data_IF_163982914372
#
_entry.id   IF_163982914372
#
_cell.length_a   1.000
_cell.length_b   1.000
_cell.length_c   1.000
_cell.angle_alpha   90.00
_cell.angle_beta   90.00
_cell.angle_gamma   90.00
#
_symmetry.space_group_name_H-M   'P 1'
#
loop_
_entity.id
_entity.type
_entity.pdbx_description
1 polymer ?
#
# COMPACT_ATOMS: atom_id res chain seq x y z
N UNK A 1 -0.73 14.64 6.15
CA UNK A 1 -1.60 14.59 5.41
C UNK A 1 -2.84 13.56 5.32
N UNK A 2 -3.67 13.62 6.75
CA UNK A 2 -4.46 12.66 7.06
C UNK A 2 -5.55 13.19 7.85
N UNK A 3 -5.77 14.60 8.08
CA UNK A 3 -6.72 15.48 8.96
C UNK A 3 -8.27 15.53 8.59
N UNK A 4 -8.68 14.84 7.00
CA UNK A 4 -10.08 15.53 6.73
C UNK A 4 -10.78 14.42 6.97
N UNK A 5 -10.85 13.13 7.29
CA UNK A 5 -11.44 12.25 7.96
C UNK A 5 -11.91 11.82 9.28
N UNK A 6 -10.55 12.26 10.39
CA UNK A 6 -11.14 11.91 11.77
C UNK A 6 -12.59 11.47 11.92
N UNK A 7 -13.69 12.09 11.54
CA UNK A 7 -14.82 11.78 11.71
C UNK A 7 -15.71 11.15 10.94
N UNK A 8 -15.01 10.06 10.42
CA UNK A 8 -15.73 8.82 9.97
C UNK A 8 -14.51 7.50 10.63
N UNK A 9 -13.92 7.55 10.89
CA UNK A 9 -13.05 6.48 11.38
C UNK A 9 -11.28 6.20 11.06
N UNK A 10 -11.45 5.17 11.17
CA UNK A 10 -9.72 4.74 10.20
C UNK A 10 -10.16 4.11 8.96
N UNK A 11 -9.84 4.80 7.91
CA UNK A 11 -9.98 5.00 6.63
C UNK A 11 -9.74 2.96 5.92
N UNK A 12 -9.04 2.42 6.67
CA UNK A 12 -9.06 1.14 6.74
C UNK A 12 -10.10 0.40 6.87
N UNK A 13 -10.79 0.80 7.64
CA UNK A 13 -12.50 0.55 8.18
C UNK A 13 -13.62 0.74 7.42
N UNK A 14 -13.39 1.35 6.53
CA UNK A 14 -14.27 1.97 5.42
C UNK A 14 -15.29 0.54 5.12
N UNK A 15 -16.74 0.61 4.98
CA UNK A 15 -17.45 -0.79 4.23
C UNK A 15 -17.37 -0.32 2.74
N UNK A 16 -17.16 -2.12 2.27
CA UNK A 16 -17.01 -1.78 0.22
C UNK A 16 -18.07 -2.21 0.25
N UNK A 17 -19.17 -1.97 -0.66
CA UNK A 17 -20.40 -2.73 -1.35
C UNK A 17 -19.75 -3.81 -2.19
N UNK A 18 -20.22 -5.36 -1.26
CA UNK A 18 -20.06 -6.30 -2.25
C UNK A 18 -21.33 -6.73 -3.35
N UNK A 19 -20.25 -7.27 -4.68
CA UNK A 19 -21.18 -7.32 -5.37
C UNK A 19 -21.42 -8.96 -5.54
N UNK A 20 -21.05 -9.86 -4.73
CA UNK A 20 -20.67 -11.17 -4.72
C UNK A 20 -21.68 -11.60 -3.67
N UNK A 21 -22.41 -12.78 -3.76
CA UNK A 21 -23.00 -13.55 -2.53
C UNK A 21 -21.70 -15.12 -2.10
N UNK A 22 -21.59 -15.09 -0.99
CA UNK A 22 -20.83 -16.01 0.04
C UNK A 22 -20.71 -17.32 -1.06
N UNK A 23 -20.30 -18.05 -1.63
CA UNK A 23 -20.66 -19.44 -2.35
C UNK A 23 -20.88 -20.47 -1.29
N UNK A 24 -20.34 -20.51 0.41
CA UNK A 24 -20.92 -21.78 1.09
C UNK A 24 -22.04 -21.54 1.56
N UNK A 25 -22.89 -20.09 1.76
CA UNK A 25 -23.92 -19.73 2.90
C UNK A 25 -25.06 -19.03 2.14
N UNK A 26 -24.96 -18.87 0.63
CA UNK A 26 -25.78 -17.99 -0.05
C UNK A 26 -26.06 -16.81 0.15
N UNK A 27 -25.95 -16.13 1.15
CA UNK A 27 -26.05 -14.65 1.84
C UNK A 27 -25.45 -13.80 1.02
N UNK A 28 -25.51 -12.49 1.00
CA UNK A 28 -24.83 -11.32 0.63
C UNK A 28 -23.48 -11.53 1.25
N UNK A 29 -22.28 -11.54 0.78
CA UNK A 29 -21.07 -11.14 1.46
C UNK A 29 -21.31 -9.74 2.49
N UNK A 30 -21.45 -9.98 3.71
CA UNK A 30 -21.06 -8.74 4.64
C UNK A 30 -20.19 -7.94 4.39
N UNK A 31 -20.56 -6.85 4.12
CA UNK A 31 -19.50 -5.17 3.55
C UNK A 31 -18.48 -5.81 4.25
N UNK A 32 -17.14 -6.42 3.30
CA UNK A 32 -16.00 -6.43 3.88
C UNK A 32 -15.66 -4.70 3.79
N UNK A 33 -14.67 -4.94 4.68
CA UNK A 33 -13.87 -3.43 5.24
C UNK A 33 -12.90 -3.30 3.95
N UNK A 34 -12.13 -2.10 3.85
CA UNK A 34 -11.13 -2.18 2.73
C UNK A 34 -10.15 -2.65 3.07
N UNK A 35 -9.99 -3.08 4.06
CA UNK A 35 -8.25 -3.81 5.30
C UNK A 35 -8.59 -5.33 4.75
N UNK A 36 -9.91 -5.47 5.26
CA UNK A 36 -10.37 -7.49 4.56
C UNK A 36 -10.18 -7.59 3.30
N UNK A 37 -10.63 -6.78 2.79
CA UNK A 37 -10.54 -6.75 0.92
C UNK A 37 -8.85 -6.79 0.46
N UNK A 38 -8.28 -6.03 0.79
CA UNK A 38 -6.81 -6.36 1.00
C UNK A 38 -6.14 -6.86 1.21
N UNK A 39 -6.47 -7.78 2.41
CA UNK A 39 -5.54 -9.21 3.43
C UNK A 39 -6.30 -10.50 2.47
N UNK A 40 -7.43 -10.16 1.89
CA UNK A 40 -8.49 -11.36 1.41
C UNK A 40 -6.90 -11.49 0.09
N UNK A 41 -6.77 -10.33 -0.88
CA UNK A 41 -6.32 -10.56 -1.90
C UNK A 41 -5.15 -10.72 -2.01
N UNK A 42 -3.92 -10.65 -0.52
CA UNK A 42 -3.10 -10.64 -0.65
C UNK A 42 -2.04 -11.89 -0.06
N UNK A 43 -3.18 -12.32 0.98
CA UNK A 43 -3.18 -13.94 1.63
C UNK A 43 -3.54 -15.10 -0.41
N UNK A 44 -4.54 -14.41 -0.42
CA UNK A 44 -4.92 -15.59 -1.81
C UNK A 44 -3.45 -15.50 -3.07
N UNK A 45 -3.01 -14.19 -3.13
CA UNK A 45 -1.23 -13.98 -4.11
C UNK A 45 -0.50 -14.60 -3.57
N UNK A 46 -0.14 -14.78 -2.03
CA UNK A 46 1.10 -14.92 -1.26
C UNK A 46 0.70 -15.94 -0.20
N UNK A 47 0.05 -16.81 -0.55
CA UNK A 47 -0.06 -17.56 0.82
C UNK A 47 0.80 -18.00 1.97
N UNK A 48 2.10 -18.15 1.70
CA UNK A 48 3.09 -18.29 2.17
C UNK A 48 3.78 -16.78 3.48
N UNK A 49 3.18 -15.35 2.78
CA UNK A 49 3.59 -14.55 3.29
C UNK A 49 3.23 -14.13 4.73
N UNK A 50 4.31 -13.48 5.87
CA UNK A 50 3.59 -12.92 6.52
C UNK A 50 3.39 -11.55 6.52
N UNK A 51 2.09 -11.61 7.15
CA UNK A 51 1.77 -9.92 6.75
C UNK A 51 2.01 -8.67 8.25
N UNK A 52 2.22 -7.78 7.56
CA UNK A 52 2.70 -6.55 8.86
C UNK A 52 1.15 -5.74 9.12
N UNK A 53 0.63 -4.80 9.64
CA UNK A 53 -0.27 -4.14 9.78
C UNK A 53 0.28 -2.98 10.38
N UNK A 54 0.71 -1.53 9.65
CA UNK A 54 1.17 -1.39 11.09
C UNK A 54 0.10 0.45 10.66
N UNK A 55 -0.21 0.24 12.32
CA UNK A 55 -1.62 0.84 12.58
C UNK A 55 -0.57 2.31 13.72
N UNK A 56 -2.13 3.00 13.79
CA UNK A 56 -1.85 4.51 14.22
C UNK A 56 -3.24 4.55 15.04
N UNK A 57 -3.75 5.62 14.45
CA UNK A 57 -5.15 6.37 14.57
C UNK A 57 -6.23 5.22 14.59
N UNK A 58 -6.89 4.98 15.96
CA UNK A 58 -7.78 4.24 16.17
C UNK A 58 -7.24 2.72 16.57
N UNK A 59 -6.32 2.13 16.36
CA UNK A 59 -5.58 1.31 16.42
C UNK A 59 -6.16 0.01 16.97
N UNK A 60 -6.93 0.34 18.26
CA UNK A 60 -7.67 -0.82 19.37
C UNK A 60 -8.97 -1.06 17.90
N UNK A 61 -9.79 -0.33 17.13
CA UNK A 61 -10.87 -0.49 16.28
C UNK A 61 -10.04 -1.71 15.26
N UNK A 62 -8.91 -2.03 14.53
CA UNK A 62 -8.68 -2.47 13.49
C UNK A 62 -8.26 -3.75 14.01
N UNK A 63 -6.87 -3.77 15.28
CA UNK A 63 -7.29 -4.50 16.45
C UNK A 63 -8.27 -5.47 16.08
N UNK A 64 -9.54 -4.78 16.88
CA UNK A 64 -10.53 -5.45 17.28
C UNK A 64 -11.04 -6.48 15.74
N UNK A 65 -11.27 -5.85 14.55
CA UNK A 65 -11.94 -5.94 14.12
C UNK A 65 -11.48 -7.22 12.99
N UNK A 66 -9.53 -7.01 12.85
CA UNK A 66 -9.19 -8.08 12.62
C UNK A 66 -8.32 -8.84 13.31
N UNK A 67 -9.18 -9.49 14.51
CA UNK A 67 -8.86 -10.18 15.58
C UNK A 67 -8.32 -11.65 15.43
N UNK A 68 -9.50 -11.89 14.39
CA UNK A 68 -8.89 -13.58 13.58
C UNK A 68 -8.41 -13.96 12.45
N UNK A 69 -7.60 -12.61 12.11
CA UNK A 69 -6.95 -12.54 10.68
C UNK A 69 -5.54 -13.24 11.50
N UNK A 70 -4.99 -13.57 10.88
CA UNK A 70 -3.50 -14.21 10.84
C UNK A 70 -2.49 -13.10 10.64
N UNK A 71 -2.36 -11.76 11.01
CA UNK A 71 -2.01 -10.64 11.13
C UNK A 71 -0.88 -10.12 12.08
N UNK A 72 0.28 -9.50 11.56
CA UNK A 72 1.09 -8.81 13.03
C UNK A 72 0.33 -7.38 12.99
N UNK A 73 0.25 -6.84 14.21
CA UNK A 73 0.24 -5.39 14.56
C UNK A 73 1.21 -4.74 15.39
N UNK A 74 1.99 -3.51 14.41
CA UNK A 74 2.74 -2.79 14.39
C UNK A 74 1.95 -1.66 15.06
N UNK A 75 2.33 -1.21 16.23
CA UNK A 75 2.15 0.40 16.65
C UNK A 75 2.79 1.23 16.58
N UNK A 76 2.27 2.16 15.37
CA UNK A 76 2.94 3.77 15.30
C UNK A 76 2.92 4.71 16.60
N UNK A 77 3.38 4.85 17.87
CA UNK A 77 2.69 6.13 18.81
C UNK A 77 2.78 7.36 17.79
N UNK A 78 3.65 7.57 17.01
CA UNK A 78 3.81 8.99 16.47
C UNK A 78 3.26 9.32 15.19
N UNK A 79 1.95 8.63 14.57
CA UNK A 79 1.17 8.60 13.89
C UNK A 79 0.70 10.55 13.05
N UNK A 80 0.52 11.27 14.25
CA UNK A 80 -0.13 12.51 14.21
C UNK A 80 1.35 13.48 13.97
N UNK A 81 2.37 12.85 14.30
CA UNK A 81 3.45 13.68 14.39
C UNK A 81 4.59 13.49 13.09
N UNK A 82 3.97 12.05 12.22
CA UNK A 82 5.14 11.39 11.13
C UNK A 82 4.77 11.13 9.94
N UNK A 83 5.39 10.52 8.84
CA UNK A 83 5.27 10.73 7.88
C UNK A 83 5.11 9.44 7.61
N UNK A 84 4.04 8.03 6.35
CA UNK A 84 4.65 7.07 5.78
C UNK A 84 5.57 6.13 6.17
N UNK A 85 7.00 7.03 5.97
CA UNK A 85 7.97 6.38 5.99
C UNK A 85 8.29 5.67 6.96
N UNK A 86 8.19 6.66 8.90
CA UNK A 86 8.28 6.39 9.56
C UNK A 86 7.31 4.77 10.34
N UNK A 87 6.20 4.91 9.50
CA UNK A 87 5.45 3.92 10.00
C UNK A 87 6.06 2.80 9.18
N UNK A 88 6.74 2.34 7.73
CA UNK A 88 7.47 1.68 7.01
C UNK A 88 8.63 0.92 7.91
N UNK A 89 9.37 1.95 9.36
CA UNK A 89 10.48 1.77 9.42
C UNK A 89 10.43 0.94 10.42
N UNK A 90 8.98 1.09 11.12
CA UNK A 90 8.83 0.75 12.51
C UNK A 90 8.35 -1.32 11.74
N UNK A 91 7.80 -1.27 10.75
CA UNK A 91 7.52 -2.76 9.89
C UNK A 91 9.12 -3.31 9.76
N UNK A 92 9.82 -2.41 8.99
CA UNK A 92 10.93 -3.09 8.74
C UNK A 92 12.08 -3.19 9.84
N UNK A 93 12.05 -3.12 10.93
CA UNK A 93 12.45 -3.21 12.36
C UNK A 93 11.93 -4.65 12.22
N UNK A 94 10.69 -5.01 12.19
CA UNK A 94 9.92 -6.00 12.46
C UNK A 94 10.22 -7.19 11.51
N UNK A 95 10.61 -6.82 10.70
CA UNK A 95 10.68 -8.32 8.96
C UNK A 95 11.74 -8.63 9.13
N UNK A 96 11.96 -10.01 9.10
CA UNK A 96 13.46 -10.62 9.27
C UNK A 96 13.49 -11.15 7.81
N UNK A 97 12.54 -11.22 6.73
CA UNK A 97 12.67 -11.61 5.30
C UNK A 97 13.76 -10.59 4.35
N UNK A 98 13.96 -11.55 3.33
CA UNK A 98 14.99 -11.10 2.04
C UNK A 98 14.20 -10.34 1.36
N UNK A 99 12.71 -10.52 1.21
CA UNK A 99 11.64 -9.47 0.37
C UNK A 99 10.70 -8.96 0.95
N UNK A 100 10.23 -8.32 0.50
CA UNK A 100 8.72 -7.64 0.97
C UNK A 100 7.66 -6.51 0.15
N UNK A 101 6.44 -7.06 0.01
CA UNK A 101 5.64 -5.66 -0.54
C UNK A 101 4.80 -5.12 0.18
N UNK A 102 5.03 -3.67 -0.28
CA UNK A 102 4.66 -2.58 0.56
C UNK A 102 3.11 -2.54 -0.08
N UNK A 103 2.19 -2.21 0.87
CA UNK A 103 0.91 -2.07 0.24
C UNK A 103 -0.04 -0.68 1.10
N UNK A 104 -0.07 0.65 0.57
CA UNK A 104 -0.64 1.56 0.82
C UNK A 104 -1.86 1.42 1.67
N UNK A 105 -2.21 1.63 3.20
CA UNK A 105 -3.42 1.41 3.46
C UNK A 105 -5.17 2.14 3.35
N UNK A 106 -4.49 2.66 2.20
CA UNK A 106 -6.13 3.21 1.71
C UNK A 106 -6.26 3.10 0.11
N UNK A 107 -5.61 1.86 -0.35
CA UNK A 107 -5.84 1.84 -1.64
C UNK A 107 -6.85 0.49 -1.55
N UNK A 108 -7.62 0.29 -2.58
CA UNK A 108 -8.75 -0.31 -3.71
C UNK A 108 -8.16 -0.92 -4.49
N UNK A 109 -7.15 -2.04 -4.80
CA UNK A 109 -6.89 -3.09 -5.54
C UNK A 109 -7.78 -4.40 -6.11
N UNK A 110 -7.25 -4.76 -7.35
CA UNK A 110 -7.56 -6.06 -8.05
C UNK A 110 -6.47 -6.52 -7.69
N UNK A 111 -6.68 -8.10 -7.90
CA UNK A 111 -5.47 -9.05 -7.84
C UNK A 111 -4.54 -9.24 -8.72
N UNK A 112 -4.80 -8.32 -10.14
CA UNK A 112 -3.67 -8.06 -11.26
C UNK A 112 -2.88 -7.12 -10.91
N UNK A 113 -2.82 -6.00 -9.54
CA UNK A 113 -2.25 -5.25 -9.13
C UNK A 113 -0.68 -5.92 -8.57
N UNK A 114 -1.11 -7.12 -7.70
CA UNK A 114 -0.01 -7.28 -6.94
C UNK A 114 0.68 -8.69 -6.95
N UNK A 115 -0.36 -9.75 -8.45
CA UNK A 115 -0.17 -11.52 -7.98
C UNK A 115 1.43 -11.24 -9.02
N UNK A 116 2.00 -10.59 -9.57
CA UNK A 116 3.29 -10.86 -10.03
C UNK A 116 4.51 -9.53 -9.76
N UNK A 117 4.16 -9.73 -8.40
CA UNK A 117 5.43 -9.02 -7.71
C UNK A 117 6.02 -9.59 -7.06
N UNK A 118 7.17 -10.28 -7.69
CA UNK A 118 8.38 -11.33 -7.23
C UNK A 118 9.57 -10.90 -8.17
N UNK A 119 11.32 -11.82 -8.08
CA UNK A 119 12.31 -11.50 -8.86
C UNK A 119 12.90 -10.53 -8.15
N UNK A 120 13.09 -9.00 -9.09
CA UNK A 120 13.89 -8.42 -8.48
C UNK A 120 13.15 -7.23 -8.62
N UNK A 121 13.42 -5.90 -7.70
CA UNK A 121 12.69 -5.28 -6.57
C UNK A 121 11.65 -4.12 -7.86
N UNK A 122 10.15 -3.86 -7.30
CA UNK A 122 9.28 -3.42 -8.60
C UNK A 122 9.04 -2.58 -7.79
N UNK A 123 8.05 -1.34 -9.15
CA UNK A 123 7.43 -0.49 -8.60
C UNK A 123 6.19 -0.04 -9.56
N UNK A 124 5.17 -0.26 -9.24
CA UNK A 124 3.80 -0.82 -10.09
C UNK A 124 3.11 1.21 -10.16
N UNK A 125 3.34 1.16 -11.85
CA UNK A 125 2.87 2.51 -12.44
C UNK A 125 0.95 2.22 -12.34
N UNK A 126 -0.03 3.09 -12.45
CA UNK A 126 -0.60 3.31 -12.40
C UNK A 126 -0.83 3.56 -14.18
N UNK A 127 -1.39 3.04 -15.01
CA UNK A 127 -1.29 2.89 -16.46
C UNK A 127 -2.68 3.63 -17.29
N UNK A 128 -3.55 3.31 -16.52
CA UNK A 128 -5.21 3.73 -16.67
C UNK A 128 -5.89 5.13 -16.21
N UNK A 129 -4.84 5.95 -15.69
CA UNK A 129 -5.43 7.32 -15.17
C UNK A 129 -6.44 7.39 -13.87
N UNK A 130 -6.31 5.47 -12.85
CA UNK A 130 -7.18 5.80 -11.68
C UNK A 130 -6.84 6.96 -10.73
N UNK A 131 -5.40 7.29 -10.42
CA UNK A 131 -4.92 8.36 -9.58
C UNK A 131 -4.90 9.84 -10.16
N UNK A 132 -5.29 10.50 -9.53
CA UNK A 132 -4.90 12.06 -9.71
C UNK A 132 -3.63 12.29 -10.19
N UNK A 133 -3.87 13.45 -11.06
CA UNK A 133 -2.30 14.20 -11.22
C UNK A 133 -2.00 14.93 -10.20
N UNK A 134 -2.36 15.03 -9.08
CA UNK A 134 -1.60 15.68 -8.26
C UNK A 134 -0.95 14.68 -7.22
N UNK A 135 -1.45 13.17 -7.50
CA UNK A 135 -0.29 12.08 -7.30
C UNK A 135 1.21 12.06 -7.41
N UNK A 136 1.90 11.48 -6.85
CA UNK A 136 3.26 11.23 -6.96
C UNK A 136 3.25 10.18 -8.21
N UNK A 137 4.09 10.92 -9.51
CA UNK A 137 4.83 10.21 -10.40
C UNK A 137 5.86 9.93 -10.50
N UNK A 138 6.25 9.31 -11.52
CA UNK A 138 7.53 8.79 -11.98
C UNK A 138 8.32 8.79 -13.28
N UNK A 139 9.40 8.94 -13.75
CA UNK A 139 10.14 9.09 -15.06
C UNK A 139 10.52 7.60 -15.22
N UNK A 140 10.54 7.21 -16.22
CA UNK A 140 10.83 5.71 -16.68
C UNK A 140 11.86 5.56 -17.65
N UNK A 141 13.23 5.21 -17.76
CA UNK A 141 13.97 4.76 -18.51
C UNK A 141 14.10 3.49 -18.92
N UNK A 142 13.83 2.80 -19.54
CA UNK A 142 14.64 0.91 -20.19
C UNK A 142 13.59 0.02 -19.10
N UNK A 143 12.25 0.48 -19.38
CA UNK A 143 11.61 -0.53 -18.10
C UNK A 143 11.91 0.10 -16.58
N UNK A 144 13.08 1.00 -16.54
CA UNK A 144 13.01 1.44 -14.88
C UNK A 144 13.43 2.71 -13.96
N UNK A 145 12.93 2.88 -12.85
CA UNK A 145 11.97 3.77 -12.13
C UNK A 145 13.34 5.34 -11.74
N UNK A 146 13.57 6.06 -12.42
CA UNK A 146 14.11 6.90 -12.79
C UNK A 146 14.55 7.80 -11.49
N UNK A 147 13.52 8.64 -11.24
CA UNK A 147 12.96 9.65 -9.91
C UNK A 147 11.23 9.50 -9.79
N UNK A 148 11.23 9.33 -8.80
CA UNK A 148 9.82 10.09 -8.57
C UNK A 148 9.76 11.64 -7.85
N UNK A 149 8.47 12.20 -8.35
CA UNK A 149 7.94 13.33 -8.01
C UNK A 149 6.49 13.95 -8.44
N UNK A 150 6.16 14.55 -7.56
CA UNK A 150 4.82 15.49 -8.18
C UNK A 150 5.07 16.14 -9.62
N UNK A 151 3.70 16.35 -9.99
CA UNK A 151 3.55 16.42 -11.38
C UNK A 151 3.94 16.09 -12.41
N UNK A 152 4.99 14.69 -12.23
CA UNK A 152 5.06 13.46 -13.32
C UNK A 152 3.87 12.64 -13.76
N UNK A 153 3.86 12.19 -15.08
CA UNK A 153 2.71 12.02 -15.92
C UNK A 153 2.44 10.29 -15.29
N UNK A 154 3.35 9.52 -15.68
CA UNK A 154 2.99 8.17 -14.73
C UNK A 154 2.93 7.96 -13.35
N UNK A 155 1.62 7.55 -13.04
CA UNK A 155 1.30 8.07 -11.39
C UNK A 155 1.96 6.54 -10.70
N UNK A 156 2.54 6.84 -9.74
CA UNK A 156 2.75 5.72 -8.89
C UNK A 156 1.64 5.12 -8.14
N UNK A 157 1.50 3.83 -8.22
CA UNK A 157 0.30 3.23 -7.43
C UNK A 157 0.68 2.99 -6.28
N UNK A 158 1.69 3.74 -5.09
CA UNK A 158 1.72 3.44 -4.22
C UNK A 158 2.09 1.91 -3.44
N UNK A 159 2.87 1.03 -4.66
CA UNK A 159 2.48 -0.13 -3.67
C UNK A 159 4.50 -0.04 -4.75
N UNK A 160 5.22 -1.25 -3.66
CA UNK A 160 6.30 -1.29 -3.93
C UNK A 160 6.73 -3.25 -3.90
N UNK A 161 7.35 -3.51 -4.37
CA UNK A 161 8.53 -5.09 -3.76
C UNK A 161 9.41 -4.66 -3.68
N UNK A 162 9.89 -4.93 -2.85
CA UNK A 162 11.42 -5.08 -2.28
C UNK A 162 11.89 -5.74 -1.76
N UNK A 163 13.41 -6.45 -2.81
CA UNK A 163 14.62 -7.17 -2.17
C UNK A 163 15.68 -6.98 -2.33
N UNK A 164 16.78 -7.63 -1.48
CA UNK A 164 18.09 -7.71 -1.78
C UNK A 164 18.62 -6.07 -1.62
N UNK A 165 19.91 -5.49 -2.15
CA UNK A 165 20.19 -4.35 -2.58
C UNK A 165 19.67 -3.09 -2.18
N UNK A 166 18.26 -3.42 -2.66
CA UNK A 166 16.84 -2.28 -2.93
C UNK A 166 16.20 -2.07 -1.40
N UNK A 167 16.02 -3.65 -1.05
CA UNK A 167 15.28 -3.66 0.45
C UNK A 167 16.41 -3.07 1.48
N UNK A 168 17.54 -3.58 1.27
CA UNK A 168 18.84 -2.82 2.25
C UNK A 168 18.87 -1.44 2.54
N UNK A 169 18.65 -0.91 1.19
CA UNK A 169 18.83 0.48 1.62
C UNK A 169 17.36 0.90 2.09
N UNK A 170 16.68 0.63 1.47
CA UNK A 170 15.50 1.43 2.71
C UNK A 170 15.28 1.17 3.40
N UNK A 171 15.38 -0.31 4.13
CA UNK A 171 15.78 -0.48 5.63
C UNK A 171 16.29 0.70 6.34
N UNK A 172 17.76 1.15 5.60
CA UNK A 172 18.92 1.87 5.88
C UNK A 172 18.58 3.20 5.98
N UNK A 173 17.51 3.66 4.98
CA UNK A 173 16.84 4.77 5.41
C UNK A 173 15.93 5.01 5.98
N UNK A 174 14.89 4.75 5.58
CA UNK A 174 13.84 4.59 6.75
C UNK A 174 13.93 4.67 8.44
N UNK A 175 15.12 4.39 8.85
CA UNK A 175 15.26 4.00 10.06
C UNK A 175 16.81 5.72 10.51
N UNK A 176 16.48 6.57 9.72
CA UNK A 176 17.59 7.49 9.86
C UNK A 176 16.63 8.71 10.76
N UNK A 177 17.18 9.23 11.34
CA UNK A 177 16.85 10.04 12.58
C UNK A 177 15.65 11.36 11.94
N UNK A 178 16.26 11.69 10.78
CA UNK A 178 15.99 13.00 9.79
C UNK A 178 14.82 12.52 9.00
N UNK A 179 14.38 11.38 9.10
CA UNK A 179 13.43 10.80 7.91
C UNK A 179 12.08 10.39 8.18
N UNK A 180 11.83 10.71 9.56
CA UNK A 180 10.39 10.42 10.00
C UNK A 180 9.71 11.33 9.65
N UNK A 181 10.09 12.80 8.77
CA UNK A 181 8.89 13.65 8.43
C UNK A 181 8.91 12.84 6.74
N UNK A 182 9.71 11.72 5.78
CA UNK A 182 9.19 11.85 4.88
C UNK A 182 8.18 10.98 4.25
N UNK A 183 7.79 11.12 3.06
CA UNK A 183 7.08 9.76 2.23
C UNK A 183 7.99 8.61 1.79
N UNK A 184 7.12 7.80 1.21
CA UNK A 184 8.13 6.82 0.78
C UNK A 184 8.34 6.83 0.16
N UNK A 185 8.01 7.67 -1.58
CA UNK A 185 8.90 8.24 -2.42
C UNK A 185 10.31 8.46 -2.40
N UNK A 186 10.13 9.42 -1.03
CA UNK A 186 11.53 9.94 -0.54
C UNK A 186 12.58 8.92 -0.64
N UNK A 187 12.15 8.04 0.29
CA UNK A 187 13.56 6.72 0.26
C UNK A 187 13.75 6.31 -0.87
N UNK A 188 12.47 6.09 -1.79
CA UNK A 188 12.76 5.03 -3.19
C UNK A 188 13.66 5.91 -4.13
N UNK A 189 13.47 7.45 -4.29
CA UNK A 189 14.33 8.38 -5.28
C UNK A 189 15.89 8.18 -4.03
N UNK A 190 16.16 8.07 -3.14
CA UNK A 190 17.41 7.49 -2.03
C UNK A 190 18.21 6.48 -2.58
N UNK A 191 16.79 5.46 -2.57
CA UNK A 191 17.50 4.34 -2.89
C UNK A 191 18.29 4.00 -4.61
N UNK A 192 17.49 4.71 -5.27
CA UNK A 192 17.77 4.99 -6.96
C UNK A 192 19.58 5.75 -6.76
N UNK A 193 19.04 6.67 -6.24
CA UNK A 193 20.78 7.80 -6.00
C UNK A 193 21.74 6.67 -5.17
N UNK A 194 21.53 5.79 -4.58
CA UNK A 194 22.36 4.80 -3.75
C UNK A 194 22.61 3.91 -4.99
N UNK A 195 22.27 4.03 -6.25
CA UNK A 195 22.38 2.80 -7.15
C UNK A 195 21.50 1.35 -7.13
N UNK A 196 20.26 1.90 -6.55
CA UNK A 196 19.31 0.69 -6.29
C UNK A 196 18.35 0.30 -7.90
N UNK A 197 17.36 -0.32 -8.28
CA UNK A 197 17.09 0.06 -9.24
C UNK A 197 15.40 -0.83 -8.59
N UNK A 198 14.95 -0.40 -10.02
CA UNK A 198 13.05 -0.57 -9.31
C UNK A 198 12.48 -0.93 -11.09
N UNK A 199 12.04 -2.11 -10.96
CA UNK A 199 11.41 -2.77 -12.77
C UNK A 199 10.10 -1.85 -12.22
N UNK A 200 9.51 -1.27 -13.25
CA UNK A 200 8.44 -0.97 -13.66
C UNK A 200 7.32 -1.54 -14.16
N UNK A 201 6.45 -1.62 -13.34
CA UNK A 201 5.08 -2.89 -13.91
C UNK A 201 4.01 -2.05 -14.31
N UNK A 202 3.10 -2.02 -15.32
CA UNK A 202 2.22 -1.80 -15.35
C UNK A 202 1.19 -2.69 -15.88
N UNK A 203 0.24 -3.42 -14.64
CA UNK A 203 -0.51 -4.59 -15.11
C UNK A 203 -1.76 -4.13 -16.08
N UNK A 204 -1.85 -4.99 -16.91
CA UNK A 204 -3.07 -4.48 -17.99
C UNK A 204 -4.60 -4.36 -17.24
N UNK A 205 -4.82 -5.20 -16.23
CA UNK A 205 -6.02 -5.40 -15.78
C UNK A 205 -6.35 -4.83 -14.58
N UNK A 206 -5.22 -4.55 -14.00
CA UNK A 206 -5.09 -3.48 -12.67
C UNK A 206 -6.38 -2.51 -12.64
N UNK A 207 -7.06 -2.88 -11.18
CA UNK A 207 -8.07 -1.86 -11.08
C UNK A 207 -7.35 -0.84 -10.00
N UNK A 208 -7.43 0.21 -9.70
CA UNK A 208 -6.71 0.79 -8.36
C UNK A 208 -7.24 1.96 -8.15
N UNK A 209 -7.94 2.12 -6.56
CA UNK A 209 -8.53 3.29 -6.27
C UNK A 209 -7.75 4.18 -4.71
N UNK A 210 -7.85 4.86 -4.79
CA UNK A 210 -7.46 5.43 -3.74
C UNK A 210 -8.62 6.62 -2.67
N UNK A 211 -8.57 5.89 -1.87
CA UNK A 211 -9.68 6.90 -0.79
C UNK A 211 -9.32 7.96 0.03
N UNK A 212 -9.80 8.90 -0.13
CA UNK A 212 -9.44 10.32 0.15
C UNK A 212 -10.73 10.59 1.23
N UNK A 213 -11.86 10.54 0.46
CA UNK A 213 -13.34 11.34 0.99
C UNK A 213 -14.18 10.09 1.21
N UNK A 214 -15.18 10.12 1.50
CA UNK A 214 -16.16 8.83 1.64
C UNK A 214 -17.59 9.11 0.62
N UNK A 215 -16.89 10.49 -0.51
CA UNK A 215 -17.71 9.98 -1.93
C UNK A 215 -16.96 9.32 -2.77
N UNK A 216 -15.51 8.76 -2.59
CA UNK A 216 -14.81 7.92 -2.97
C UNK A 216 -15.31 6.40 -3.14
N UNK A 217 -16.15 6.42 -2.29
CA UNK A 217 -16.96 4.76 -2.35
C UNK A 217 -18.21 4.87 -3.69
N UNK A 218 -18.50 6.39 -4.29
CA UNK A 218 -19.37 6.13 -5.16
C UNK A 218 -18.44 5.54 -6.51
N UNK A 219 -16.85 5.57 -6.71
CA UNK A 219 -16.57 5.46 -7.72
C UNK A 219 -16.78 3.50 -7.37
N UNK A 220 -16.66 2.99 -6.41
CA UNK A 220 -16.42 1.62 -6.24
C UNK A 220 -17.40 0.60 -6.73
N UNK A 221 -18.45 1.19 -6.95
CA UNK A 221 -19.98 0.27 -7.87
C UNK A 221 -19.71 0.04 -9.15
N UNK A 222 -18.34 0.06 -9.69
CA UNK A 222 -17.65 -0.17 -11.02
C UNK A 222 -16.75 -1.53 -10.76
N UNK A 223 -16.21 -1.28 -9.74
CA UNK A 223 -15.04 -2.18 -9.55
C UNK A 223 -15.16 -3.51 -9.19
N UNK A 224 -15.72 -4.34 -10.39
CA UNK A 224 -16.42 -5.71 -10.80
C UNK A 224 -14.99 -6.74 -11.01
#
# INVERSE_FOLDING_TARGET
MGRRMKSYGPKALIPLPSGKTNPRTGKPREETTLIERQLCILTDCYPNAEIFIVVGFQAEKIRYQLREYPVRFIYNPLHDSTNVLYSLSLAFQAIISASAVVVYGDLIFNANAVQHLRGDSKVIVDAYGHLSDDEVGLTIQNKQAMTFAYGLKDKWAQIAYLTGKELSLFKEISVHPDTSQWFGYEALNHVIKRGGNFEVIRPRTMQLIEIDQAKDLEKITNLN
#
